data_IF_860137681360
#
_entry.id   IF_860137681360
#
_cell.length_a   1.000
_cell.length_b   1.000
_cell.length_c   1.000
_cell.angle_alpha   90.00
_cell.angle_beta   90.00
_cell.angle_gamma   90.00
#
_symmetry.space_group_name_H-M   'P 1'
#
loop_
_entity.id
_entity.type
_entity.pdbx_description
1 polymer ?
#
# COMPACT_ATOMS: atom_id res chain seq x y z
N UNK A 1 22.88 33.81 13.51
CA UNK A 1 22.32 33.04 12.76
C UNK A 1 23.18 31.74 13.18
N UNK A 2 23.09 30.67 13.50
CA UNK A 2 23.97 29.29 13.55
C UNK A 2 23.25 28.09 14.04
N UNK A 3 22.62 27.52 12.51
CA UNK A 3 21.63 26.41 12.48
C UNK A 3 22.79 25.16 11.94
N UNK A 4 23.27 24.65 13.64
CA UNK A 4 24.15 23.53 13.15
C UNK A 4 23.55 22.36 13.38
N UNK A 5 23.35 21.62 12.46
CA UNK A 5 22.85 20.30 11.85
C UNK A 5 23.76 19.37 12.76
N UNK A 6 23.05 19.13 13.90
CA UNK A 6 23.49 17.83 14.40
C UNK A 6 22.84 16.78 14.18
N UNK A 7 23.11 15.51 13.90
CA UNK A 7 21.82 14.42 13.49
C UNK A 7 20.87 14.33 14.39
N UNK A 8 19.72 14.44 14.68
CA UNK A 8 18.63 14.27 16.29
C UNK A 8 19.22 13.38 17.06
N UNK A 9 19.76 13.68 17.88
CA UNK A 9 20.68 12.15 18.93
C UNK A 9 19.58 11.59 19.48
N UNK A 10 19.21 10.46 19.07
CA UNK A 10 17.93 10.14 19.98
C UNK A 10 18.08 9.85 21.53
N UNK A 11 16.61 10.45 21.86
CA UNK A 11 17.02 11.01 23.70
C UNK A 11 17.09 10.14 24.13
N UNK A 12 18.78 10.21 25.07
CA UNK A 12 19.51 9.30 25.72
C UNK A 12 18.03 9.08 27.11
N UNK A 13 17.89 7.70 27.04
CA UNK A 13 16.37 7.62 28.02
C UNK A 13 17.08 5.87 27.85
N UNK A 14 16.05 5.32 29.23
CA UNK A 14 16.04 4.09 29.49
C UNK A 14 14.55 3.16 29.09
N UNK A 15 14.67 1.77 27.99
CA UNK A 15 13.25 1.56 27.21
C UNK A 15 12.70 0.97 28.74
N UNK A 16 11.45 1.63 29.12
CA UNK A 16 10.34 1.17 29.93
C UNK A 16 9.66 0.58 29.69
N UNK A 17 9.45 0.09 28.27
CA UNK A 17 8.48 -0.78 27.72
C UNK A 17 8.25 -1.23 26.11
N UNK A 18 8.28 -2.13 25.29
CA UNK A 18 7.93 -2.19 24.38
C UNK A 18 6.82 -2.84 24.00
N UNK A 19 5.79 -2.16 22.84
CA UNK A 19 4.05 -2.34 22.85
C UNK A 19 3.95 -2.81 21.45
N UNK A 20 3.92 -3.47 21.05
CA UNK A 20 3.00 -3.40 19.54
C UNK A 20 2.24 -2.88 18.72
N UNK A 21 0.79 -2.29 20.19
CA UNK A 21 0.25 -1.71 19.68
C UNK A 21 0.42 -0.05 20.13
N UNK A 22 -0.12 1.38 19.04
CA UNK A 22 -0.15 2.48 19.87
C UNK A 22 -0.61 2.73 21.08
N UNK A 23 -1.93 2.11 20.85
CA UNK A 23 -3.05 1.86 22.06
C UNK A 23 -2.68 1.78 23.53
N UNK A 24 -2.14 0.30 23.57
CA UNK A 24 -1.40 -0.02 24.82
C UNK A 24 -0.33 1.03 25.45
N UNK A 25 0.81 1.62 24.12
CA UNK A 25 1.88 2.15 24.42
C UNK A 25 1.20 3.53 25.49
N UNK A 26 -0.12 4.33 25.01
CA UNK A 26 -0.41 5.77 25.26
C UNK A 26 -0.83 5.41 26.67
N UNK A 27 -2.06 4.24 27.12
CA UNK A 27 -1.92 3.77 28.10
C UNK A 27 -1.35 3.84 29.18
N UNK A 28 -0.20 3.16 29.32
CA UNK A 28 1.30 2.98 29.92
C UNK A 28 1.67 4.33 30.68
N UNK A 29 1.81 4.96 29.27
CA UNK A 29 1.82 6.42 29.48
C UNK A 29 1.04 7.28 30.55
N UNK A 30 -0.40 7.44 30.27
CA UNK A 30 -1.37 7.81 30.66
C UNK A 30 -1.20 7.68 32.95
N UNK A 31 -0.81 6.50 32.75
CA UNK A 31 -1.02 5.80 34.22
C UNK A 31 0.64 6.34 34.51
N UNK A 32 1.71 6.29 33.87
CA UNK A 32 2.82 6.86 34.53
C UNK A 32 2.81 8.36 35.07
N UNK A 33 1.86 9.06 34.30
CA UNK A 33 1.30 9.97 34.66
C UNK A 33 0.68 10.22 35.28
N UNK A 34 -0.62 9.86 35.50
CA UNK A 34 -1.31 9.58 36.70
C UNK A 34 -0.35 9.22 38.41
N UNK A 35 0.57 8.91 38.49
CA UNK A 35 1.37 8.26 39.39
C UNK A 35 1.92 9.04 39.77
N UNK A 36 2.16 10.20 38.85
CA UNK A 36 3.00 11.53 39.08
C UNK A 36 3.97 11.71 38.26
N UNK A 37 4.54 11.18 37.21
CA UNK A 37 5.88 11.03 36.43
C UNK A 37 5.15 12.03 35.62
N UNK A 38 6.52 13.23 35.23
CA UNK A 38 6.90 14.33 34.34
C UNK A 38 6.08 13.41 33.30
N UNK A 39 5.34 14.25 31.92
CA UNK A 39 4.65 13.36 30.83
C UNK A 39 6.16 13.96 30.19
N UNK A 40 6.82 15.47 30.10
CA UNK A 40 7.85 15.58 29.48
C UNK A 40 9.11 15.02 29.14
N UNK A 41 9.23 13.64 29.77
CA UNK A 41 10.38 12.81 30.19
C UNK A 41 10.25 11.64 29.78
N UNK A 42 9.00 11.82 29.03
CA UNK A 42 8.73 9.97 28.49
C UNK A 42 8.56 10.15 26.69
N UNK A 43 9.08 9.74 25.85
CA UNK A 43 9.64 9.66 24.70
C UNK A 43 8.64 8.67 24.04
N UNK A 44 8.12 8.23 23.23
CA UNK A 44 7.36 6.87 22.55
C UNK A 44 8.33 7.27 21.14
N UNK A 45 9.18 6.12 20.84
CA UNK A 45 10.10 5.75 19.29
C UNK A 45 9.09 4.49 19.39
N UNK A 46 8.61 4.76 17.62
CA UNK A 46 8.70 3.79 16.88
C UNK A 46 9.70 3.11 16.13
N UNK A 47 9.71 1.69 16.51
CA UNK A 47 11.08 0.91 16.23
C UNK A 47 10.46 -0.02 15.14
N UNK A 48 10.53 -0.07 13.98
CA UNK A 48 10.18 -1.04 13.12
C UNK A 48 8.98 -1.06 12.41
N UNK A 49 8.70 0.15 11.52
CA UNK A 49 7.89 0.32 10.85
C UNK A 49 7.54 -0.37 10.48
N UNK A 50 6.93 -1.19 10.09
CA UNK A 50 6.13 -2.70 9.24
C UNK A 50 5.34 -2.18 8.36
N UNK A 51 5.28 -2.04 7.09
CA UNK A 51 4.63 -1.53 5.99
C UNK A 51 3.75 -3.18 5.81
N UNK A 52 2.21 -2.51 6.09
CA UNK A 52 1.00 -3.66 6.22
C UNK A 52 0.76 -3.44 4.63
N UNK A 53 0.93 -3.40 3.61
CA UNK A 53 -0.04 -3.30 2.50
C UNK A 53 -0.96 -4.81 2.39
N UNK A 54 -2.32 -4.39 2.92
CA UNK A 54 -3.23 -4.68 2.69
C UNK A 54 -3.44 -5.28 1.09
N UNK A 55 -3.45 -6.33 0.64
CA UNK A 55 -3.84 -6.56 -0.60
C UNK A 55 -4.92 -7.16 -0.45
N UNK A 56 -5.50 -5.82 -0.90
CA UNK A 56 -7.18 -5.51 -1.25
C UNK A 56 -7.77 -6.44 -2.52
N UNK A 57 -7.43 -7.75 -2.52
CA UNK A 57 -7.95 -8.62 -3.75
C UNK A 57 -7.45 -9.17 -5.05
N UNK A 58 -7.72 -10.65 -4.49
CA UNK A 58 -6.92 -11.43 -5.84
C UNK A 58 -7.73 -10.89 -7.26
N UNK A 59 -7.06 -10.20 -8.07
CA UNK A 59 -7.84 -9.74 -9.12
C UNK A 59 -8.53 -11.50 -9.85
N UNK A 60 -9.56 -11.53 -9.73
CA UNK A 60 -10.54 -12.88 -10.39
C UNK A 60 -9.80 -13.09 -11.83
N UNK A 61 -8.77 -13.77 -11.89
CA UNK A 61 -8.90 -14.65 -13.09
C UNK A 61 -10.38 -14.73 -14.27
N UNK A 62 -11.42 -14.98 -13.54
CA UNK A 62 -12.65 -14.73 -14.49
C UNK A 62 -12.93 -13.67 -14.86
N UNK A 63 -12.74 -12.72 -13.96
CA UNK A 63 -12.98 -11.28 -14.80
C UNK A 63 -11.99 -10.55 -15.52
N UNK A 64 -10.92 -10.72 -15.65
CA UNK A 64 -9.59 -10.81 -16.79
C UNK A 64 -10.20 -11.36 -18.11
N UNK A 65 -10.31 -13.03 -17.72
CA UNK A 65 -10.61 -13.81 -19.11
C UNK A 65 -11.86 -13.08 -19.51
N UNK A 66 -13.03 -12.71 -18.83
CA UNK A 66 -14.12 -12.14 -19.58
C UNK A 66 -13.29 -10.64 -20.44
N UNK A 67 -12.81 -10.05 -20.11
CA UNK A 67 -12.26 -8.58 -20.40
C UNK A 67 -11.25 -8.73 -21.50
N UNK A 68 -10.73 -10.13 -21.33
CA UNK A 68 -9.99 -10.18 -23.01
C UNK A 68 -10.76 -11.17 -23.84
N UNK A 69 -11.60 -11.60 -23.31
CA UNK A 69 -13.01 -12.45 -24.62
C UNK A 69 -13.41 -10.89 -25.10
N UNK A 70 -13.94 -9.77 -24.66
CA UNK A 70 -14.42 -9.28 -24.51
C UNK A 70 -13.76 -8.08 -26.22
N UNK A 71 -12.38 -7.93 -26.21
CA UNK A 71 -11.41 -7.43 -26.60
C UNK A 71 -10.86 -8.28 -28.05
N UNK A 72 -11.27 -9.53 -27.48
CA UNK A 72 -10.74 -10.25 -28.92
C UNK A 72 -11.75 -10.44 -29.81
N UNK A 73 -13.15 -10.22 -28.92
CA UNK A 73 -14.24 -10.34 -29.90
C UNK A 73 -14.34 -9.11 -31.09
N UNK A 74 -13.89 -8.11 -30.67
CA UNK A 74 -13.98 -6.97 -31.31
C UNK A 74 -12.98 -6.94 -32.40
N UNK A 75 -11.37 -7.67 -31.72
CA UNK A 75 -10.46 -7.53 -32.84
C UNK A 75 -10.65 -8.78 -33.91
N UNK A 76 -11.01 -9.81 -33.65
CA UNK A 76 -11.26 -10.56 -34.57
C UNK A 76 -12.32 -10.39 -35.34
N UNK A 77 -13.63 -9.62 -35.11
CA UNK A 77 -14.96 -9.20 -35.64
C UNK A 77 -14.19 -8.50 -36.91
N UNK A 78 -13.29 -7.75 -36.33
CA UNK A 78 -12.55 -6.35 -37.16
C UNK A 78 -11.42 -7.59 -38.49
N UNK A 79 -10.75 -8.16 -38.20
CA UNK A 79 -10.15 -8.47 -39.09
C UNK A 79 -10.85 -9.63 -40.11
N UNK A 80 -11.79 -10.35 -39.47
CA UNK A 80 -12.51 -11.73 -40.00
C UNK A 80 -13.55 -10.14 -41.05
N UNK A 81 -14.27 -9.40 -40.78
CA UNK A 81 -14.66 -8.58 -41.87
C UNK A 81 -13.61 -8.08 -42.93
N UNK A 82 -12.60 -7.79 -42.73
CA UNK A 82 -11.21 -7.08 -43.45
C UNK A 82 -11.22 -8.63 -44.37
N UNK A 83 -10.74 -9.85 -43.78
CA UNK A 83 -10.11 -10.94 -44.55
C UNK A 83 -11.06 -11.34 -45.83
N UNK A 84 -12.72 -11.11 -45.49
CA UNK A 84 -14.03 -11.80 -45.65
C UNK A 84 -14.60 -10.64 -46.88
N UNK A 85 -14.29 -9.57 -46.63
CA UNK A 85 -14.32 -8.29 -47.28
C UNK A 85 -13.33 -8.79 -48.83
N UNK A 86 -12.03 -8.76 -48.23
CA UNK A 86 -11.36 -8.73 -49.50
C UNK A 86 -11.17 -10.29 -50.11
N UNK A 87 -11.39 -11.56 -49.37
CA UNK A 87 -11.68 -12.72 -50.07
C UNK A 87 -13.19 -12.56 -51.34
N UNK A 88 -13.98 -11.76 -50.82
CA UNK A 88 -15.59 -11.71 -51.28
C UNK A 88 -15.08 -11.16 -52.54
N UNK A 89 -14.17 -9.89 -52.64
CA UNK A 89 -13.95 -9.05 -54.08
C UNK A 89 -12.80 -9.86 -54.81
N UNK A 90 -11.77 -10.79 -54.41
CA UNK A 90 -11.11 -11.09 -55.08
C UNK A 90 -11.70 -12.70 -55.97
N UNK A 91 -13.17 -13.14 -55.55
CA UNK A 91 -13.68 -13.40 -56.67
C UNK A 91 -14.71 -13.37 -57.98
N UNK A 92 -14.59 -11.57 -57.98
CA UNK A 92 -15.40 -11.22 -58.98
C UNK A 92 -14.53 -10.65 -59.91
N UNK A 93 -12.99 -10.53 -60.07
CA UNK A 93 -12.00 -10.52 -61.13
C UNK A 93 -11.70 -11.56 -61.83
#
# INVERSE_FOLDING_TARGET
MSQKNAPSSLPEGEVVGQFKNYLEAVKVVEQLVENGFPARLVSIIGSDLKTVETLKGKIGYGRVALSGAVTGCWIGLFFGLLLGATSATAQVV
#
